data_IF_701869457674
#
_entry.id   IF_701869457674
#
_cell.length_a   1.000
_cell.length_b   1.000
_cell.length_c   1.000
_cell.angle_alpha   90.00
_cell.angle_beta   90.00
_cell.angle_gamma   90.00
#
_symmetry.space_group_name_H-M   'P 1'
#
loop_
_entity.id
_entity.type
_entity.pdbx_description
1 polymer ?
#
# COMPACT_ATOMS: atom_id res chain seq x y z
N UNK A 1 7.87 -13.63 0.80
CA UNK A 1 6.97 -14.34 0.70
C UNK A 1 6.04 -13.60 -0.71
N UNK A 2 5.31 -13.88 -1.68
CA UNK A 2 4.43 -13.16 -1.83
C UNK A 2 2.92 -13.92 -1.52
N UNK A 3 2.87 -13.02 -0.36
CA UNK A 3 1.15 -12.73 -0.56
C UNK A 3 1.04 -12.53 -2.07
N UNK A 4 -0.76 -13.43 -2.20
CA UNK A 4 -1.63 -13.06 -3.04
C UNK A 4 -2.01 -11.77 -3.04
N UNK A 5 -1.58 -10.94 -3.84
CA UNK A 5 -2.08 -9.82 -3.33
C UNK A 5 -3.37 -9.82 -3.82
N UNK A 6 -4.45 -9.37 -2.99
CA UNK A 6 -5.98 -9.28 -3.56
C UNK A 6 -6.22 -7.91 -4.10
N UNK A 7 -6.45 -8.07 -5.40
CA UNK A 7 -6.84 -6.40 -6.55
C UNK A 7 -8.05 -5.69 -5.75
N UNK A 8 -8.12 -4.92 -5.12
CA UNK A 8 -9.50 -4.00 -5.60
C UNK A 8 -9.62 -2.83 -6.42
N UNK A 9 -10.78 -2.40 -6.45
CA UNK A 9 -11.14 -1.15 -7.23
C UNK A 9 -10.26 -0.01 -7.00
N UNK A 10 -10.07 -0.24 -5.37
CA UNK A 10 -8.85 1.05 -4.87
C UNK A 10 -7.81 1.32 -4.76
N UNK A 11 -7.11 -0.19 -4.87
CA UNK A 11 -5.68 -0.08 -5.36
C UNK A 11 -5.03 0.88 -6.39
N UNK A 12 -3.57 1.52 -6.40
CA UNK A 12 -2.92 2.28 -7.01
C UNK A 12 -2.36 1.21 -8.14
N UNK A 13 -2.78 2.48 -9.26
CA UNK A 13 -2.15 2.02 -10.70
C UNK A 13 -0.68 2.20 -10.67
N UNK A 14 -0.11 1.08 -11.52
CA UNK A 14 1.36 1.75 -11.80
C UNK A 14 1.94 3.27 -11.54
N UNK A 15 0.85 3.67 -12.24
CA UNK A 15 1.42 5.27 -12.98
C UNK A 15 1.44 5.74 -11.78
N UNK A 16 -0.01 5.53 -10.88
CA UNK A 16 -0.12 6.29 -9.67
C UNK A 16 1.11 6.18 -8.56
N UNK A 17 1.49 4.91 -8.54
CA UNK A 17 2.03 4.75 -7.80
C UNK A 17 3.69 5.02 -7.91
N UNK A 18 4.37 5.22 -8.92
CA UNK A 18 5.66 5.85 -9.72
C UNK A 18 5.65 7.27 -9.04
N UNK A 19 4.57 7.91 -8.86
CA UNK A 19 4.21 9.49 -8.64
C UNK A 19 4.30 9.47 -6.73
N UNK A 20 3.70 8.14 -6.53
CA UNK A 20 4.19 8.76 -4.73
C UNK A 20 4.98 7.55 -4.54
N UNK A 21 5.68 6.50 -4.90
CA UNK A 21 6.80 6.12 -4.26
C UNK A 21 8.19 7.36 -3.88
N UNK A 22 8.54 8.19 -4.78
CA UNK A 22 9.46 9.28 -4.32
C UNK A 22 9.28 9.89 -3.00
N UNK A 23 8.21 10.07 -2.42
CA UNK A 23 7.90 10.55 -1.09
C UNK A 23 7.68 9.65 -0.40
N UNK A 24 7.85 8.59 -0.62
CA UNK A 24 7.98 7.60 1.05
C UNK A 24 8.96 7.78 1.33
N UNK A 25 9.14 7.33 2.86
CA UNK A 25 10.25 7.52 3.47
C UNK A 25 11.08 5.77 2.88
N UNK A 26 12.47 6.91 2.62
CA UNK A 26 13.34 5.93 2.21
C UNK A 26 14.00 4.92 3.73
N UNK A 27 14.47 3.55 3.73
CA UNK A 27 14.78 2.81 4.91
C UNK A 27 16.14 3.78 5.25
N UNK A 28 15.92 4.21 6.32
CA UNK A 28 17.35 4.33 7.28
C UNK A 28 18.65 3.71 7.34
N UNK A 29 19.31 4.37 6.82
CA UNK A 29 20.97 3.91 7.05
C UNK A 29 20.95 3.82 8.36
N UNK A 30 21.42 1.87 8.86
CA UNK A 30 21.27 1.54 10.17
C UNK A 30 20.60 1.24 11.37
N UNK A 31 19.25 1.52 10.45
CA UNK A 31 18.13 0.90 11.16
C UNK A 31 17.73 -0.23 11.17
N UNK A 32 16.45 -0.49 11.88
CA UNK A 32 15.98 -1.81 11.42
C UNK A 32 14.95 -2.16 10.18
N UNK A 33 15.86 -3.18 8.72
CA UNK A 33 15.10 -2.75 7.51
C UNK A 33 13.65 -2.83 7.84
N UNK A 34 12.98 -1.89 6.81
CA UNK A 34 11.65 -2.09 7.00
C UNK A 34 11.81 -3.79 6.37
N UNK A 35 10.37 -4.43 7.28
CA UNK A 35 9.55 -5.56 6.36
C UNK A 35 8.32 -5.43 5.62
N UNK A 36 7.65 -4.19 5.94
CA UNK A 36 6.80 -4.14 5.22
C UNK A 36 6.78 -3.83 4.05
N UNK A 37 5.67 -4.20 2.72
CA UNK A 37 5.49 -3.31 1.39
C UNK A 37 4.49 -2.08 1.70
N UNK A 38 5.54 -1.18 1.02
CA UNK A 38 4.90 0.40 1.45
C UNK A 38 3.40 0.26 0.35
N UNK A 39 3.43 -0.10 -0.53
CA UNK A 39 2.73 -0.17 -1.64
C UNK A 39 1.53 -1.00 -0.92
N UNK A 40 1.40 -2.20 -0.82
CA UNK A 40 0.44 -2.70 0.04
C UNK A 40 -0.36 -1.91 1.46
N UNK A 41 0.70 -1.23 1.73
CA UNK A 41 -0.03 -0.52 3.37
C UNK A 41 -1.00 0.64 2.81
N UNK A 42 -0.25 0.82 1.46
CA UNK A 42 -1.21 2.41 1.27
C UNK A 42 -2.41 2.14 0.17
N UNK A 43 -2.25 0.73 -0.68
CA UNK A 43 -3.59 0.01 -1.02
C UNK A 43 -4.29 -0.33 -0.09
N UNK A 44 -4.27 -0.74 0.94
CA UNK A 44 -4.48 -1.03 2.31
C UNK A 44 -5.55 0.06 2.68
N UNK A 45 -4.87 1.40 3.02
CA UNK A 45 -5.28 3.05 3.49
C UNK A 45 -6.21 3.12 2.37
N UNK A 46 -5.98 3.22 1.04
CA UNK A 46 -6.78 3.31 0.00
C UNK A 46 -8.21 2.65 -0.27
N UNK A 47 -7.92 1.33 -0.05
CA UNK A 47 -9.38 0.37 0.11
C UNK A 47 -10.19 0.71 1.32
N UNK A 48 -9.72 1.47 2.83
CA UNK A 48 -10.11 1.54 3.77
C UNK A 48 -10.65 2.83 3.74
N UNK A 49 -10.24 3.97 2.74
CA UNK A 49 -10.93 5.58 2.76
C UNK A 49 -11.81 5.24 1.66
N UNK A 50 -11.96 4.03 0.43
CA UNK A 50 -12.83 4.22 -0.17
C UNK A 50 -14.18 3.55 0.21
N UNK A 51 -13.76 2.42 1.43
CA UNK A 51 -14.83 1.94 1.84
C UNK A 51 -15.81 2.20 2.87
N UNK A 52 -14.45 2.94 3.42
CA UNK A 52 -15.59 3.70 4.41
C UNK A 52 -15.90 2.93 5.87
N UNK A 53 -14.63 2.20 6.24
CA UNK A 53 -14.05 1.22 7.61
C UNK A 53 -14.89 0.43 7.06
N UNK A 54 -15.78 -0.23 6.00
CA UNK A 54 -16.17 -1.72 6.04
C UNK A 54 -15.82 -2.89 6.31
N UNK A 55 -15.94 -3.75 7.12
CA UNK A 55 -15.30 -4.92 7.48
C UNK A 55 -15.11 -6.02 6.29
N UNK A 56 -16.23 -5.88 5.63
CA UNK A 56 -15.83 -6.23 3.72
C UNK A 56 -17.04 -5.83 3.53
N UNK A 57 -16.51 -4.74 2.36
CA UNK A 57 -17.43 -4.71 1.02
C UNK A 57 -18.35 -5.88 0.64
N UNK A 58 -19.31 -5.88 0.33
CA UNK A 58 -20.12 -6.96 -0.35
C UNK A 58 -19.90 -6.49 -1.87
#
# INVERSE_FOLDING_TARGET
MKALYKSYPSNLTSDQWAIMEPYLPAAKPGGRPPRVNLRAVLDAIFYFLYSGCAWRRF
#
